data_IF_211900159916
#
_entry.id   IF_211900159916
#
_cell.length_a   1.000
_cell.length_b   1.000
_cell.length_c   1.000
_cell.angle_alpha   90.00
_cell.angle_beta   90.00
_cell.angle_gamma   90.00
#
_symmetry.space_group_name_H-M   'P 1'
#
loop_
_entity.id
_entity.type
_entity.pdbx_description
1 polymer ?
#
# COMPACT_ATOMS: atom_id res chain seq x y z
N UNK A 1 -12.45 -7.48 35.71
CA UNK A 1 -11.89 -6.26 35.70
C UNK A 1 -11.54 -6.72 34.05
N UNK A 2 -12.46 -6.49 33.08
CA UNK A 2 -12.11 -7.03 31.48
C UNK A 2 -12.11 -5.85 30.97
N UNK A 3 -10.81 -5.42 30.42
CA UNK A 3 -10.58 -4.34 29.60
C UNK A 3 -9.51 -5.15 27.80
N UNK A 4 -9.57 -4.18 27.27
CA UNK A 4 -9.20 -4.67 26.02
C UNK A 4 -9.31 -6.05 24.87
N UNK A 5 -10.25 -6.46 24.77
CA UNK A 5 -10.62 -7.05 23.16
C UNK A 5 -10.68 -6.93 21.82
N UNK A 6 -11.39 -5.55 21.84
CA UNK A 6 -11.65 -4.62 20.98
C UNK A 6 -10.29 -3.95 19.94
N UNK A 7 -9.50 -3.75 20.97
CA UNK A 7 -8.77 -2.59 20.17
C UNK A 7 -7.83 -3.46 19.54
N UNK A 8 -7.18 -4.65 19.49
CA UNK A 8 -6.61 -5.52 19.16
C UNK A 8 -6.91 -5.90 17.69
N UNK A 9 -8.39 -6.24 17.36
CA UNK A 9 -9.11 -6.36 15.81
C UNK A 9 -8.81 -4.97 14.95
N UNK A 10 -9.11 -4.06 15.37
CA UNK A 10 -8.80 -2.82 14.59
C UNK A 10 -8.07 -2.83 14.53
N UNK A 11 -6.10 -2.79 14.78
CA UNK A 11 -4.98 -2.72 14.63
C UNK A 11 -4.76 -3.81 13.78
N UNK A 12 -5.42 -4.66 13.86
CA UNK A 12 -4.72 -5.89 12.64
C UNK A 12 -5.52 -6.04 11.79
N UNK A 13 -6.39 -5.25 11.55
CA UNK A 13 -7.37 -5.33 10.75
C UNK A 13 -7.08 -4.07 9.63
N UNK A 14 -6.42 -2.88 10.33
CA UNK A 14 -5.62 -1.94 9.62
C UNK A 14 -4.25 -2.48 9.20
N UNK A 15 -3.76 -3.14 9.99
CA UNK A 15 -2.41 -3.93 9.32
C UNK A 15 -2.71 -4.17 8.53
N UNK A 16 -3.63 -5.53 8.07
CA UNK A 16 -3.74 -6.13 7.29
C UNK A 16 -3.84 -5.74 5.96
N UNK A 17 -4.69 -4.40 5.81
CA UNK A 17 -5.25 -3.50 4.86
C UNK A 17 -4.06 -3.07 4.52
N UNK A 18 -2.84 -2.81 5.23
CA UNK A 18 -2.00 -1.75 4.35
C UNK A 18 -1.10 -3.20 4.22
N UNK A 19 -0.95 -4.26 4.72
CA UNK A 19 -0.31 -5.40 4.16
C UNK A 19 -0.38 -5.85 2.32
N UNK A 20 -1.89 -6.19 2.13
CA UNK A 20 -2.40 -5.76 1.40
C UNK A 20 -2.32 -4.91 0.09
N UNK A 21 -2.32 -3.76 0.21
CA UNK A 21 -2.26 -2.69 -0.43
C UNK A 21 -0.69 -2.47 -0.79
N UNK A 22 0.28 -2.61 0.05
CA UNK A 22 1.55 -2.53 0.03
C UNK A 22 2.10 -3.48 -1.24
N UNK A 23 1.79 -4.93 -0.91
CA UNK A 23 1.46 -6.18 -2.19
C UNK A 23 1.17 -5.78 -3.45
N UNK A 24 0.24 -5.42 -3.31
CA UNK A 24 0.03 -5.01 -4.92
C UNK A 24 0.78 -3.91 -5.45
N UNK A 25 1.01 -3.01 -4.67
CA UNK A 25 1.96 -2.31 -4.90
C UNK A 25 3.18 -2.62 -5.71
N UNK A 26 3.75 -3.55 -4.83
CA UNK A 26 5.21 -4.36 -5.38
C UNK A 26 4.65 -5.36 -6.55
N UNK A 27 3.32 -5.82 -6.79
CA UNK A 27 3.26 -6.48 -7.77
C UNK A 27 2.86 -5.89 -9.27
N UNK A 28 2.31 -4.46 -9.27
CA UNK A 28 1.99 -4.28 -10.17
C UNK A 28 3.69 -3.36 -10.91
N UNK A 29 4.42 -2.38 -10.10
CA UNK A 29 5.40 -2.34 -10.25
C UNK A 29 6.80 -2.99 -10.89
N UNK A 30 6.74 -4.51 -10.23
CA UNK A 30 7.35 -5.33 -10.96
C UNK A 30 6.68 -5.71 -12.59
N UNK A 31 5.41 -5.82 -12.80
CA UNK A 31 4.89 -6.31 -14.10
C UNK A 31 5.46 -4.94 -15.10
N UNK A 32 5.48 -3.64 -14.36
CA UNK A 32 5.71 -2.78 -15.32
C UNK A 32 7.26 -2.95 -15.25
N UNK A 33 7.85 -3.64 -14.98
CA UNK A 33 9.48 -4.07 -15.29
C UNK A 33 10.56 -2.43 -14.40
N UNK A 34 9.46 -1.89 -13.23
CA UNK A 34 10.21 -1.24 -12.74
C UNK A 34 10.95 -1.31 -11.61
N UNK A 35 12.50 -0.49 -10.83
CA UNK A 35 12.96 -0.38 -9.94
C UNK A 35 11.91 0.41 -8.75
N UNK A 36 12.39 0.07 -7.23
CA UNK A 36 12.04 0.88 -6.45
C UNK A 36 12.18 2.38 -6.75
N UNK A 37 13.05 2.38 -7.12
CA UNK A 37 13.89 4.48 -7.51
C UNK A 37 12.97 4.37 -8.68
N UNK A 38 12.05 3.99 -9.94
CA UNK A 38 11.74 4.38 -10.85
C UNK A 38 10.18 4.55 -10.30
N UNK A 39 9.75 3.76 -9.52
CA UNK A 39 8.20 3.93 -9.27
C UNK A 39 8.49 5.28 -7.85
N UNK A 40 9.49 5.43 -7.42
CA UNK A 40 9.59 6.73 -6.50
C UNK A 40 9.62 7.55 -6.81
N UNK A 41 10.24 8.10 -8.28
CA UNK A 41 10.72 9.43 -9.25
C UNK A 41 11.35 10.44 -7.89
N UNK A 42 10.56 11.88 -8.40
CA UNK A 42 11.60 13.02 -8.10
C UNK A 42 10.60 12.96 -6.13
N UNK A 43 9.75 12.21 -6.30
CA UNK A 43 8.24 13.03 -5.02
C UNK A 43 8.33 12.44 -4.00
N UNK A 44 9.35 10.78 -3.88
CA UNK A 44 9.15 9.80 -2.50
C UNK A 44 10.77 9.43 -2.55
N UNK A 45 10.87 8.45 -1.85
CA UNK A 45 12.67 7.67 -1.71
C UNK A 45 11.93 6.23 -2.13
N UNK A 46 12.82 5.64 -2.84
CA UNK A 46 13.05 3.99 -2.93
C UNK A 46 13.04 3.72 -1.50
N UNK A 47 13.75 3.89 -0.38
CA UNK A 47 13.52 3.37 0.45
C UNK A 47 12.36 3.19 1.79
N UNK A 48 11.58 4.35 0.91
CA UNK A 48 10.24 4.80 1.55
C UNK A 48 9.19 3.72 0.88
N UNK A 49 9.38 3.52 -0.77
CA UNK A 49 8.60 2.46 -1.79
C UNK A 49 8.86 1.09 -0.96
N UNK A 50 9.96 0.58 -0.84
CA UNK A 50 10.25 -0.39 0.18
C UNK A 50 9.57 -0.86 1.16
N UNK A 51 9.63 0.11 1.99
CA UNK A 51 9.12 0.40 3.15
C UNK A 51 7.22 -0.24 3.31
N UNK A 52 6.89 0.44 2.31
CA UNK A 52 5.18 0.47 1.69
C UNK A 52 4.98 -0.59 1.63
N UNK A 53 6.00 -1.45 0.34
CA UNK A 53 5.93 -2.48 -0.33
C UNK A 53 5.97 -3.74 0.94
N UNK A 54 6.81 -3.26 1.93
CA UNK A 54 6.81 -4.57 2.98
C UNK A 54 5.39 -4.22 3.58
N UNK A 55 4.78 -3.55 3.97
CA UNK A 55 3.34 -3.22 4.78
C UNK A 55 4.06 -3.03 6.37
N UNK A 56 5.20 -2.02 6.41
CA UNK A 56 5.66 -1.32 7.51
C UNK A 56 5.08 -0.36 7.28
N UNK A 57 4.83 0.62 6.01
CA UNK A 57 4.53 1.85 5.91
C UNK A 57 2.74 1.95 5.29
N UNK A 58 1.70 2.44 5.62
CA UNK A 58 0.75 3.13 5.23
C UNK A 58 1.15 4.44 4.51
N UNK A 59 0.90 4.08 2.76
CA UNK A 59 1.02 5.56 2.22
C UNK A 59 -0.52 6.76 2.41
N UNK A 60 -0.16 7.34 2.16
CA UNK A 60 -1.14 8.58 2.45
C UNK A 60 -2.11 8.79 1.12
N UNK A 61 -3.44 8.85 1.49
CA UNK A 61 -3.67 9.07 -0.10
C UNK A 61 -4.04 9.79 -0.83
N UNK A 62 -2.50 11.08 -0.53
CA UNK A 62 -1.85 11.32 -2.04
C UNK A 62 -1.20 11.12 -2.54
N UNK A 63 -0.40 10.23 -1.58
CA UNK A 63 1.01 9.22 -1.80
C UNK A 63 0.43 8.12 -2.70
N UNK A 64 -0.92 7.32 -2.96
CA UNK A 64 -2.00 6.18 -3.46
C UNK A 64 -2.43 6.74 -4.38
N UNK A 65 -2.24 8.28 -4.67
CA UNK A 65 -2.66 8.26 -5.97
C UNK A 65 -1.26 9.21 -6.62
N UNK A 66 -0.56 9.60 -6.32
CA UNK A 66 0.85 9.27 -7.53
C UNK A 66 1.65 8.37 -7.55
N UNK A 67 1.44 6.92 -6.98
CA UNK A 67 1.84 5.54 -7.04
C UNK A 67 1.07 5.01 -8.33
N UNK A 68 -0.16 5.32 -8.07
CA UNK A 68 -1.52 4.71 -8.71
C UNK A 68 -1.07 5.56 -10.16
N UNK A 69 -0.96 6.95 -10.68
CA UNK A 69 -0.69 7.58 -11.90
C UNK A 69 0.26 6.60 -12.48
N UNK A 70 1.52 6.52 -11.33
CA UNK A 70 2.73 6.11 -11.97
C UNK A 70 2.93 4.70 -12.41
N UNK A 71 2.15 4.15 -11.55
CA UNK A 71 2.05 2.12 -12.12
C UNK A 71 0.51 2.47 -13.42
N UNK A 72 -0.20 3.40 -14.15
CA UNK A 72 -1.00 3.72 -14.46
C UNK A 72 -1.82 2.80 -14.47
N UNK A 73 -2.21 2.77 -12.99
CA UNK A 73 -3.74 2.26 -12.39
C UNK A 73 -4.80 2.85 -11.67
N UNK A 74 -5.88 2.26 -11.03
CA UNK A 74 -6.58 3.57 -10.42
C UNK A 74 -5.99 3.14 -9.53
N UNK A 75 -6.71 4.55 -7.97
CA UNK A 75 -6.33 4.27 -6.58
C UNK A 75 -7.53 2.97 -5.98
N UNK A 76 -8.40 2.66 -6.87
CA UNK A 76 -9.20 1.71 -6.29
C UNK A 76 -8.76 0.22 -6.33
N UNK A 77 -7.13 0.28 -7.57
CA UNK A 77 -7.07 -1.04 -7.55
C UNK A 77 -5.84 -1.37 -6.51
N UNK A 78 -5.55 -0.19 -6.08
CA UNK A 78 -4.51 0.00 -5.18
C UNK A 78 -5.33 -0.48 -3.76
N UNK A 79 -6.20 0.30 -2.93
CA UNK A 79 -6.52 0.40 -2.29
C UNK A 79 -7.42 -1.00 -1.82
N UNK A 80 -7.57 -1.26 -3.22
CA UNK A 80 -8.32 -2.71 -2.44
C UNK A 80 -10.16 -2.23 -2.68
N UNK A 81 -10.64 -2.23 -3.62
CA UNK A 81 -12.41 -2.64 -3.47
C UNK A 81 -12.14 -4.00 -2.78
N UNK A 82 -13.20 -4.15 -1.81
CA UNK A 82 -13.70 -5.38 -1.31
C UNK A 82 -14.10 -6.50 -2.68
N UNK A 83 -13.62 -7.25 -2.91
CA UNK A 83 -14.28 -8.27 -4.10
C UNK A 83 -15.35 -8.40 -3.63
N UNK A 84 -16.33 -7.66 -4.16
CA UNK A 84 -18.17 -7.96 -4.34
C UNK A 84 -18.20 -9.86 -4.32
N UNK A 85 -18.18 -10.41 -4.00
CA UNK A 85 -19.04 -11.50 -3.57
C UNK A 85 -20.20 -11.74 -2.48
#
# INVERSE_FOLDING_TARGET
MGGDHVSRRAEAEHTAVTADVGARIRRLRRAAGMSQADLAGDGLSPSYISLVEAGKRSPSPEVLAQLAARLHCDVAELGGEPAVS
#
